data_IF_316223729009
#
_entry.id   IF_316223729009
#
_cell.length_a   1.000
_cell.length_b   1.000
_cell.length_c   1.000
_cell.angle_alpha   90.00
_cell.angle_beta   90.00
_cell.angle_gamma   90.00
#
_symmetry.space_group_name_H-M   'P 1'
#
loop_
_entity.id
_entity.type
_entity.pdbx_description
1 polymer ?
#
# COMPACT_ATOMS: atom_id res chain seq x y z
N UNK A 1 -20.06 -67.59 -16.37
CA UNK A 1 -20.91 -66.79 -16.72
C UNK A 1 -21.48 -66.17 -15.35
N UNK A 2 -21.65 -65.01 -15.46
CA UNK A 2 -22.45 -64.14 -14.94
C UNK A 2 -22.48 -64.38 -13.28
N UNK A 3 -22.08 -63.10 -12.15
CA UNK A 3 -22.29 -62.34 -12.56
C UNK A 3 -21.29 -60.84 -11.71
N UNK A 4 -20.75 -60.20 -12.62
CA UNK A 4 -19.93 -59.32 -11.87
C UNK A 4 -21.17 -57.83 -11.03
N UNK A 5 -20.29 -57.05 -9.95
CA UNK A 5 -20.52 -55.57 -10.31
C UNK A 5 -21.45 -55.54 -9.17
N UNK A 6 -21.09 -55.43 -7.88
CA UNK A 6 -21.51 -55.08 -6.77
C UNK A 6 -20.01 -54.93 -5.84
N UNK A 7 -19.35 -54.41 -5.63
CA UNK A 7 -19.15 -52.80 -4.59
C UNK A 7 -18.56 -51.58 -5.38
N UNK A 8 -18.19 -51.26 -6.31
CA UNK A 8 -17.91 -49.98 -6.42
C UNK A 8 -18.93 -49.29 -6.84
N UNK A 9 -18.70 -48.08 -5.69
CA UNK A 9 -19.31 -46.45 -6.12
C UNK A 9 -20.13 -46.55 -4.84
N UNK A 10 -19.09 -45.75 -3.44
CA UNK A 10 -19.00 -45.39 -2.57
C UNK A 10 -18.94 -43.73 -3.34
N UNK A 11 -19.02 -43.02 -4.04
CA UNK A 11 -18.76 -41.80 -4.55
C UNK A 11 -18.58 -40.88 -3.10
N UNK A 12 -17.32 -40.14 -3.12
CA UNK A 12 -16.78 -39.46 -2.35
C UNK A 12 -18.03 -38.04 -1.50
N UNK A 13 -18.68 -37.92 -0.80
CA UNK A 13 -19.75 -36.65 -0.22
C UNK A 13 -19.48 -35.36 -1.25
N UNK A 14 -20.06 -35.31 -2.09
CA UNK A 14 -20.11 -34.05 -2.85
C UNK A 14 -21.06 -32.74 -2.22
N UNK A 15 -20.31 -32.35 -0.80
CA UNK A 15 -20.91 -31.33 -0.07
C UNK A 15 -19.40 -30.61 0.67
N UNK A 16 -19.56 -29.63 -0.17
CA UNK A 16 -18.66 -28.21 0.87
C UNK A 16 -18.60 -27.15 -0.15
N UNK A 17 -18.12 -27.61 -1.75
CA UNK A 17 -17.54 -26.51 -2.68
C UNK A 17 -18.57 -25.42 -3.59
N UNK A 18 -19.66 -25.24 -2.57
CA UNK A 18 -20.85 -24.23 -3.01
C UNK A 18 -20.56 -22.97 -2.19
N UNK A 19 -20.60 -22.12 -1.31
CA UNK A 19 -20.80 -21.21 -0.40
C UNK A 19 -19.19 -19.96 0.05
N UNK A 20 -18.39 -20.34 -0.44
CA UNK A 20 -16.70 -19.72 -0.22
C UNK A 20 -16.75 -18.16 -1.18
N UNK A 21 -17.42 -18.88 -2.71
CA UNK A 21 -17.13 -17.85 -3.70
C UNK A 21 -17.53 -15.89 -3.69
N UNK A 22 -18.41 -16.02 -2.86
CA UNK A 22 -18.96 -14.45 -2.58
C UNK A 22 -18.07 -13.92 -1.42
N UNK A 23 -17.30 -14.75 -0.57
CA UNK A 23 -16.45 -14.21 0.46
C UNK A 23 -15.41 -13.84 -0.35
N UNK A 24 -14.95 -15.09 -1.07
CA UNK A 24 -13.65 -14.80 -1.79
C UNK A 24 -13.45 -13.36 -2.71
N UNK A 25 -15.18 -13.36 -3.15
CA UNK A 25 -14.92 -11.68 -4.09
C UNK A 25 -14.80 -11.02 -3.15
N UNK A 26 -15.84 -10.75 -2.56
CA UNK A 26 -15.58 -9.42 -1.06
C UNK A 26 -14.20 -9.33 -0.71
N UNK A 27 -13.53 -10.21 -0.23
CA UNK A 27 -12.15 -10.44 0.39
C UNK A 27 -11.24 -9.44 -0.94
N UNK A 28 -11.61 -10.25 -1.97
CA UNK A 28 -10.28 -9.76 -3.59
C UNK A 28 -11.14 -8.07 -3.79
N UNK A 29 -12.41 -7.94 -3.61
CA UNK A 29 -12.10 -6.35 -4.03
C UNK A 29 -12.26 -5.53 -2.64
N UNK A 30 -12.12 -5.84 -1.51
CA UNK A 30 -11.31 -5.21 -0.38
C UNK A 30 -9.83 -4.83 -0.42
N UNK A 31 -9.02 -6.35 -0.73
CA UNK A 31 -8.03 -6.05 -0.69
C UNK A 31 -7.16 -5.11 -1.97
N UNK A 32 -8.68 -5.47 -2.98
CA UNK A 32 -7.73 -4.59 -4.17
C UNK A 32 -8.28 -2.89 -4.43
N UNK A 33 -8.88 -2.31 -3.43
CA UNK A 33 -9.78 -1.14 -3.13
C UNK A 33 -8.45 -0.72 -2.01
N UNK A 34 -8.23 -1.45 -1.05
CA UNK A 34 -7.29 -0.71 0.21
C UNK A 34 -6.05 -0.81 -0.90
N UNK A 35 -5.46 -1.42 -1.68
CA UNK A 35 -4.28 -1.23 -2.31
C UNK A 35 -4.45 -0.09 -3.08
N UNK A 36 -5.43 0.03 -4.21
CA UNK A 36 -5.62 1.46 -4.43
C UNK A 36 -5.57 2.88 -3.73
N UNK A 37 -6.07 2.65 -2.40
CA UNK A 37 -6.54 3.84 -1.64
C UNK A 37 -5.55 4.01 -1.38
N UNK A 38 -4.37 3.39 -0.72
CA UNK A 38 -2.67 3.50 -0.12
C UNK A 38 -2.42 4.21 -1.37
N UNK A 39 -2.30 3.78 -2.56
CA UNK A 39 -1.51 4.21 -3.54
C UNK A 39 -1.71 5.45 -3.68
N UNK A 40 -3.31 6.12 -3.96
CA UNK A 40 -4.28 7.25 -4.08
C UNK A 40 -3.94 8.13 -2.61
N UNK A 41 -3.79 7.60 -1.38
CA UNK A 41 -3.33 8.34 -0.42
C UNK A 41 -1.44 8.68 -0.82
N UNK A 42 -0.87 7.89 -0.63
CA UNK A 42 0.53 7.93 -1.03
C UNK A 42 1.00 9.34 -1.63
N UNK A 43 0.26 9.19 -3.14
CA UNK A 43 0.33 10.15 -4.01
C UNK A 43 0.13 11.72 -4.00
N UNK A 44 -1.63 11.62 -2.72
CA UNK A 44 -1.89 12.64 -2.73
C UNK A 44 -0.77 13.59 -1.33
N UNK A 45 -0.71 13.05 -0.42
CA UNK A 45 0.35 13.06 0.73
C UNK A 45 1.72 13.84 -0.04
N UNK A 46 2.33 13.00 -1.05
CA UNK A 46 3.94 13.31 -1.87
C UNK A 46 3.30 14.66 -2.50
N UNK A 47 2.26 14.76 -2.89
CA UNK A 47 1.46 16.05 -3.81
C UNK A 47 1.44 17.08 -2.81
N UNK A 48 0.89 17.16 -1.84
CA UNK A 48 0.93 17.93 -1.07
C UNK A 48 2.55 18.40 -0.53
N UNK A 49 2.98 17.33 0.00
CA UNK A 49 4.80 18.20 0.39
C UNK A 49 5.46 18.58 -0.43
N UNK A 50 4.79 18.45 -2.23
CA UNK A 50 5.63 18.91 -3.19
C UNK A 50 5.23 20.10 -3.37
N UNK A 51 3.89 20.55 -3.22
CA UNK A 51 3.18 21.45 -3.20
C UNK A 51 3.44 22.80 -2.17
N UNK A 52 3.94 21.97 -0.97
CA UNK A 52 3.95 23.20 0.71
C UNK A 52 5.29 23.25 0.87
N UNK A 53 5.96 22.02 0.81
CA UNK A 53 7.55 21.83 0.99
C UNK A 53 8.51 22.16 0.30
N UNK A 54 8.28 22.69 -1.41
CA UNK A 54 8.91 22.95 -2.30
C UNK A 54 9.25 24.37 -2.39
N UNK A 55 8.13 25.07 -2.12
CA UNK A 55 8.45 27.06 -1.98
C UNK A 55 9.36 27.11 -0.40
N UNK A 56 9.64 26.14 0.30
CA UNK A 56 10.19 26.68 1.34
C UNK A 56 11.57 26.26 1.09
N UNK A 57 11.89 25.32 -0.19
CA UNK A 57 13.29 25.24 -0.14
C UNK A 57 13.61 26.26 -1.43
N UNK A 58 13.01 26.65 -2.11
CA UNK A 58 12.73 27.85 -3.24
C UNK A 58 13.67 29.25 -2.87
N UNK A 59 12.64 29.30 -1.82
CA UNK A 59 13.07 31.00 -0.85
C UNK A 59 14.47 31.08 -0.06
N UNK A 60 14.80 29.25 0.23
CA UNK A 60 15.80 28.92 0.69
C UNK A 60 17.25 28.68 -0.17
N UNK A 61 18.05 29.31 -0.26
CA UNK A 61 19.29 28.90 -1.26
C UNK A 61 19.72 27.42 -0.98
N UNK A 62 19.40 26.77 -1.70
CA UNK A 62 20.28 25.52 -2.04
C UNK A 62 21.24 25.05 -0.88
N UNK A 63 22.33 25.99 -0.67
CA UNK A 63 23.75 26.21 -0.35
C UNK A 63 23.87 26.24 1.59
N UNK A 64 22.34 26.79 1.83
CA UNK A 64 22.66 26.98 3.27
C UNK A 64 21.98 26.03 4.05
N UNK A 65 21.08 24.77 3.42
CA UNK A 65 20.72 23.84 3.46
C UNK A 65 21.81 22.58 3.59
N UNK A 66 22.92 22.45 3.08
CA UNK A 66 24.22 22.25 3.93
C UNK A 66 24.75 22.79 4.86
N UNK A 67 24.63 23.99 5.30
CA UNK A 67 24.79 24.35 6.94
C UNK A 67 25.10 23.58 7.96
N UNK A 68 25.85 24.15 9.25
CA UNK A 68 26.23 23.11 9.90
C UNK A 68 25.30 23.38 10.99
N UNK A 69 24.54 24.55 11.08
CA UNK A 69 23.44 24.95 11.62
C UNK A 69 22.09 24.76 11.99
N UNK A 70 21.27 24.16 12.26
CA UNK A 70 19.92 24.93 11.90
C UNK A 70 18.94 26.24 12.41
N UNK A 71 18.95 27.11 12.58
CA UNK A 71 18.68 29.10 13.18
C UNK A 71 17.78 29.65 12.00
N UNK A 72 16.44 29.42 12.18
CA UNK A 72 15.30 30.35 11.35
C UNK A 72 15.05 31.18 11.78
N UNK A 73 15.75 31.80 12.80
CA UNK A 73 15.53 33.50 13.02
C UNK A 73 16.47 34.39 12.99
N UNK A 74 17.44 33.72 12.25
CA UNK A 74 18.94 33.95 11.71
C UNK A 74 19.12 33.47 10.44
N UNK A 75 17.69 33.19 9.57
CA UNK A 75 17.77 32.65 7.93
C UNK A 75 18.48 31.39 7.63
N UNK A 76 19.27 30.73 9.19
CA UNK A 76 20.10 29.41 8.86
C UNK A 76 19.62 28.25 8.60
N UNK A 77 19.07 27.30 7.57
CA UNK A 77 18.66 26.58 8.15
C UNK A 77 20.05 25.13 7.29
N UNK A 78 20.50 25.14 8.36
CA UNK A 78 21.28 23.94 8.05
C UNK A 78 21.00 22.54 8.24
N UNK A 79 20.92 21.16 7.34
CA UNK A 79 20.42 20.32 8.10
C UNK A 79 21.91 19.04 8.10
N UNK A 80 22.94 19.79 7.84
CA UNK A 80 24.17 19.01 8.38
C UNK A 80 24.03 18.20 9.50
N UNK A 81 23.90 18.99 10.79
CA UNK A 81 23.59 17.90 11.84
C UNK A 81 22.68 16.75 12.15
N UNK A 82 21.96 16.58 11.33
CA UNK A 82 20.85 15.62 10.91
C UNK A 82 21.16 14.86 10.36
N UNK A 83 22.37 14.35 9.58
CA UNK A 83 22.93 12.94 8.92
C UNK A 83 24.37 13.12 9.53
#
# INVERSE_FOLDING_TARGET
MAVAKERVGASPPPEQQSQVKWGERIIETVIKMGGISSIVIIALIFLFLLREGLPAFLDIPLRQLFGPTWYPIEEMFGMLPLL
#
